data_IF_945151014384
#
_entry.id   IF_945151014384
#
_cell.length_a   1.000
_cell.length_b   1.000
_cell.length_c   1.000
_cell.angle_alpha   90.00
_cell.angle_beta   90.00
_cell.angle_gamma   90.00
#
_symmetry.space_group_name_H-M   'P 1'
#
loop_
_entity.id
_entity.type
_entity.pdbx_description
1 polymer ?
#
# COMPACT_ATOMS: atom_id res chain seq x y z
N UNK A 1 17.38 12.65 18.39
CA UNK A 1 16.65 11.54 17.87
C UNK A 1 16.40 10.95 16.36
N UNK A 2 16.78 9.69 16.00
CA UNK A 2 17.17 9.23 14.77
C UNK A 2 16.46 9.50 13.69
N UNK A 3 16.78 9.40 12.56
CA UNK A 3 15.70 9.85 11.04
C UNK A 3 14.29 8.78 10.89
N UNK A 4 15.04 7.64 12.08
CA UNK A 4 13.50 6.12 11.70
C UNK A 4 12.62 6.59 12.73
N UNK A 5 12.87 7.39 14.18
CA UNK A 5 11.75 7.92 14.66
C UNK A 5 10.67 8.79 13.77
N UNK A 6 11.57 9.85 13.30
CA UNK A 6 11.04 11.09 12.84
C UNK A 6 9.76 9.62 11.51
N UNK A 7 10.08 9.10 10.50
CA UNK A 7 9.41 8.62 9.41
C UNK A 7 8.44 7.55 10.56
N UNK A 8 8.65 6.77 11.19
CA UNK A 8 6.89 6.24 12.43
C UNK A 8 6.67 7.37 12.59
N UNK A 9 6.83 8.42 13.61
CA UNK A 9 6.15 9.06 13.91
C UNK A 9 5.17 10.29 12.78
N UNK A 10 5.59 10.20 11.71
CA UNK A 10 4.34 10.77 10.64
C UNK A 10 3.43 9.55 9.81
N UNK A 11 4.21 8.54 9.63
CA UNK A 11 3.42 7.72 9.27
C UNK A 11 2.08 7.17 9.94
N UNK A 12 2.40 7.04 11.60
CA UNK A 12 1.41 7.24 12.66
C UNK A 12 -0.02 8.02 12.90
N UNK A 13 0.53 9.21 12.31
CA UNK A 13 0.06 10.29 12.87
C UNK A 13 -0.61 10.68 11.43
N UNK A 14 -0.70 10.44 10.32
CA UNK A 14 -0.88 10.17 9.39
C UNK A 14 -2.78 9.15 9.44
N UNK A 15 -2.26 7.61 9.76
CA UNK A 15 -2.87 6.86 10.00
C UNK A 15 -3.77 7.58 11.07
N UNK A 16 -3.48 8.40 12.04
CA UNK A 16 -4.00 8.82 13.62
C UNK A 16 -5.35 9.76 13.09
N UNK A 17 -4.53 10.99 12.14
CA UNK A 17 -5.60 11.63 11.85
C UNK A 17 -6.72 11.49 10.43
N UNK A 18 -6.41 10.12 9.89
CA UNK A 18 -7.35 9.39 8.65
C UNK A 18 -8.42 8.54 9.69
N UNK A 19 -7.70 8.24 10.93
CA UNK A 19 -8.44 7.61 12.34
C UNK A 19 -9.80 8.60 13.05
N UNK A 20 -8.90 9.56 13.21
CA UNK A 20 -9.40 10.45 13.87
C UNK A 20 -10.62 11.53 13.32
N UNK A 21 -10.76 11.51 12.20
CA UNK A 21 -11.73 11.76 11.33
C UNK A 21 -13.23 11.14 11.57
N UNK A 22 -13.09 9.89 11.99
CA UNK A 22 -13.61 9.00 12.40
C UNK A 22 -14.28 9.22 13.52
N UNK A 23 -13.30 8.78 14.86
CA UNK A 23 -13.25 9.30 16.06
C UNK A 23 -12.26 9.28 16.88
N UNK A 24 -12.60 9.88 18.01
CA UNK A 24 -11.19 9.79 18.77
C UNK A 24 -10.84 9.23 19.69
N UNK A 25 -11.80 7.85 19.87
CA UNK A 25 -11.77 7.05 20.76
C UNK A 25 -11.77 5.34 19.57
N UNK A 26 -11.44 5.76 18.72
CA UNK A 26 -11.76 4.74 17.76
C UNK A 26 -10.40 3.37 17.45
N UNK A 27 -11.27 2.10 18.01
CA UNK A 27 -10.53 0.95 17.92
C UNK A 27 -10.60 0.11 16.47
N UNK A 28 -9.39 -0.07 16.18
CA UNK A 28 -8.88 -0.83 14.33
C UNK A 28 -9.25 -2.14 14.55
N UNK A 29 -9.55 -2.79 13.77
CA UNK A 29 -9.65 -4.48 13.33
C UNK A 29 -9.09 -4.42 12.15
N UNK A 30 -7.50 -5.05 12.44
CA UNK A 30 -7.33 -5.15 11.21
C UNK A 30 -6.99 -6.47 11.02
N UNK A 31 -6.71 -7.56 9.67
CA UNK A 31 -6.36 -8.56 9.22
C UNK A 31 -5.58 -8.84 8.13
N UNK A 32 -3.99 -9.23 8.36
CA UNK A 32 -2.91 -9.01 7.78
C UNK A 32 -1.91 -9.66 8.66
N UNK A 33 -0.68 -9.75 8.33
CA UNK A 33 0.81 -10.14 9.21
C UNK A 33 1.13 -8.31 8.74
N UNK A 34 1.28 -8.24 10.21
CA UNK A 34 1.99 -6.84 10.79
C UNK A 34 3.44 -7.00 10.79
N UNK A 35 3.71 -7.57 10.69
CA UNK A 35 5.55 -8.13 10.62
C UNK A 35 5.98 -7.36 9.49
N UNK A 36 5.18 -7.58 8.59
CA UNK A 36 5.56 -6.50 6.98
C UNK A 36 5.59 -5.35 7.13
N UNK A 37 4.76 -4.79 8.10
CA UNK A 37 4.02 -3.75 8.32
C UNK A 37 4.49 -3.20 9.54
N UNK A 38 5.52 -2.61 10.36
CA UNK A 38 5.90 -2.70 11.64
C UNK A 38 4.61 -1.12 12.02
N UNK A 39 4.87 -0.39 11.10
CA UNK A 39 4.87 1.54 11.01
C UNK A 39 3.01 0.94 11.11
N UNK A 40 2.02 0.18 11.28
CA UNK A 40 0.67 0.11 11.27
C UNK A 40 0.42 -0.09 12.36
N UNK A 41 1.07 -0.92 13.53
CA UNK A 41 1.23 -1.10 14.39
C UNK A 41 1.07 0.27 15.45
N UNK A 42 -0.12 0.85 15.43
CA UNK A 42 -0.97 1.98 16.41
C UNK A 42 -1.50 1.21 17.70
N UNK A 43 -1.14 2.08 18.59
CA UNK A 43 -1.72 1.75 20.10
C UNK A 43 -3.12 1.00 19.95
N UNK A 44 -3.79 1.41 19.24
CA UNK A 44 -5.32 1.20 19.11
C UNK A 44 -5.68 0.20 17.90
N UNK A 45 -4.87 -0.63 17.54
CA UNK A 45 -4.95 -1.62 16.05
C UNK A 45 -4.96 -2.88 17.21
N UNK A 46 -6.77 -3.55 17.14
CA UNK A 46 -6.55 -4.61 17.48
C UNK A 46 -6.52 -5.77 16.00
N UNK A 47 -5.11 -6.52 16.19
CA UNK A 47 -4.95 -7.61 15.44
C UNK A 47 -5.86 -9.06 15.41
N UNK A 48 -6.27 -8.54 14.12
CA UNK A 48 -7.40 -10.25 14.27
C UNK A 48 -6.72 -11.01 13.31
N UNK A 49 -6.02 -12.33 14.28
CA UNK A 49 -5.71 -13.44 13.78
C UNK A 49 -7.43 -13.68 12.76
N UNK A 50 -6.53 -15.32 11.92
CA UNK A 50 -7.26 -14.76 10.54
C UNK A 50 -8.89 -16.34 11.41
N UNK A 51 -7.58 -16.79 12.18
CA UNK A 51 -8.31 -18.40 13.48
C UNK A 51 -9.06 -17.76 14.52
N UNK A 52 -9.23 -16.34 15.10
CA UNK A 52 -9.64 -16.24 16.05
C UNK A 52 -11.22 -15.80 15.57
N UNK A 53 -12.12 -16.28 16.52
CA UNK A 53 -13.59 -16.24 16.05
C UNK A 53 -14.03 -14.94 15.71
N UNK A 54 -14.01 -14.17 14.70
CA UNK A 54 -14.74 -12.60 14.44
C UNK A 54 -15.89 -12.04 15.28
N UNK A 55 -16.34 -13.41 16.08
CA UNK A 55 -17.71 -12.54 16.64
C UNK A 55 -16.97 -12.03 18.05
N UNK A 56 -16.03 -12.23 19.01
CA UNK A 56 -15.40 -11.34 19.64
C UNK A 56 -15.37 -10.12 20.15
N UNK A 57 -14.58 -9.95 18.61
CA UNK A 57 -14.30 -8.14 18.25
C UNK A 57 -14.99 -7.17 17.44
N UNK A 58 -15.90 -8.00 17.29
CA UNK A 58 -17.06 -7.30 16.49
C UNK A 58 -17.77 -6.17 17.24
N UNK A 59 -17.77 -6.36 18.12
CA UNK A 59 -18.40 -5.26 19.15
C UNK A 59 -17.75 -3.68 19.68
N UNK A 60 -16.30 -3.80 19.60
CA UNK A 60 -15.58 -2.86 19.77
C UNK A 60 -14.49 -1.63 18.74
N UNK A 61 -14.65 -2.58 17.69
CA UNK A 61 -14.28 -1.95 16.25
C UNK A 61 -15.21 -0.44 15.41
N UNK A 62 -14.11 0.40 16.08
CA UNK A 62 -15.13 1.92 15.03
C UNK A 62 -14.59 1.75 13.83
N UNK A 63 -13.58 1.36 13.45
CA UNK A 63 -12.95 0.84 11.73
C UNK A 63 -12.69 -0.13 11.61
N UNK A 64 -12.41 -0.63 10.26
CA UNK A 64 -11.38 -1.63 9.83
C UNK A 64 -10.53 -1.61 8.72
N UNK A 65 -9.84 -2.62 8.75
CA UNK A 65 -8.19 -2.54 7.96
C UNK A 65 -8.05 -3.91 7.20
N UNK A 66 -8.15 -4.02 6.01
CA UNK A 66 -7.88 -4.84 5.19
C UNK A 66 -6.78 -4.79 4.44
N UNK A 67 -5.92 -5.93 4.27
CA UNK A 67 -4.65 -5.75 3.66
C UNK A 67 -4.84 -6.69 2.49
N UNK A 68 -5.04 -6.29 1.06
CA UNK A 68 -4.96 -7.05 -0.44
C UNK A 68 -6.56 -7.72 -0.90
N UNK A 69 -6.31 -8.07 -1.75
CA UNK A 69 -7.76 -8.30 -2.24
C UNK A 69 -7.99 -9.92 -1.93
N UNK A 70 -7.94 -10.13 -0.76
CA UNK A 70 -8.12 -11.84 -0.34
C UNK A 70 -9.51 -12.02 0.44
N UNK A 71 -9.56 -13.57 0.69
CA UNK A 71 -10.89 -14.05 1.38
C UNK A 71 -11.19 -12.95 2.57
N UNK A 72 -10.02 -12.95 3.61
CA UNK A 72 -10.40 -12.34 4.72
C UNK A 72 -10.60 -11.07 4.85
N UNK A 73 -10.20 -10.08 3.73
CA UNK A 73 -10.20 -8.92 3.52
C UNK A 73 -11.57 -8.27 3.39
N UNK A 74 -12.00 -9.32 1.69
CA UNK A 74 -13.50 -9.19 1.51
C UNK A 74 -14.48 -9.66 2.45
N UNK A 75 -14.54 -10.46 3.24
CA UNK A 75 -14.91 -10.88 4.46
C UNK A 75 -15.22 -9.89 5.49
N UNK A 76 -14.44 -9.07 5.79
CA UNK A 76 -14.06 -7.92 6.70
C UNK A 76 -15.01 -6.87 5.89
N UNK A 77 -14.65 -6.41 4.50
CA UNK A 77 -15.38 -5.27 3.94
C UNK A 77 -17.06 -6.00 4.14
N UNK A 78 -17.84 -6.87 4.05
CA UNK A 78 -18.96 -7.35 4.07
C UNK A 78 -19.49 -7.13 5.45
N UNK A 79 -18.55 -7.43 6.60
CA UNK A 79 -18.56 -7.24 8.31
C UNK A 79 -18.72 -5.59 8.11
N UNK A 80 -17.82 -4.66 7.85
CA UNK A 80 -17.86 -3.29 7.59
C UNK A 80 -19.63 -2.99 7.35
N UNK A 81 -19.53 -3.03 6.39
CA UNK A 81 -20.99 -2.76 5.63
C UNK A 81 -22.10 -3.15 6.60
N UNK A 82 -22.43 -4.07 6.70
CA UNK A 82 -23.28 -4.77 7.58
C UNK A 82 -23.63 -3.99 9.22
N UNK A 83 -22.38 -3.30 9.22
CA UNK A 83 -22.38 -2.89 10.80
C UNK A 83 -22.27 -1.06 10.57
N UNK A 84 -22.32 -0.68 9.41
CA UNK A 84 -22.22 0.86 8.83
C UNK A 84 -21.08 1.60 9.40
N UNK A 85 -19.92 0.85 10.11
CA UNK A 85 -18.30 1.29 10.01
C UNK A 85 -17.84 1.49 8.61
N UNK A 86 -16.68 2.33 8.71
CA UNK A 86 -15.73 2.48 7.87
C UNK A 86 -14.82 1.37 7.84
N UNK A 87 -14.54 1.29 6.16
CA UNK A 87 -12.87 0.25 6.46
C UNK A 87 -11.96 0.90 5.26
N UNK A 88 -10.72 0.45 5.46
CA UNK A 88 -9.67 1.16 5.02
C UNK A 88 -8.83 -0.28 4.53
N UNK A 89 -8.65 -0.14 2.75
CA UNK A 89 -8.01 -1.02 2.18
C UNK A 89 -7.20 -0.72 1.85
N UNK A 90 -5.67 -1.49 1.65
CA UNK A 90 -4.12 -1.28 2.17
C UNK A 90 -3.74 -2.01 1.12
N UNK A 91 -3.12 -1.26 0.16
CA UNK A 91 -1.94 -2.29 -0.90
C UNK A 91 -1.19 -1.84 -0.82
N UNK A 92 0.35 -2.81 -1.24
CA UNK A 92 2.14 -1.82 -1.41
C UNK A 92 1.69 -1.01 -2.37
N UNK A 93 2.37 0.23 -2.00
CA UNK A 93 2.37 1.60 -2.79
C UNK A 93 3.71 1.54 -4.16
N UNK A 94 3.56 2.51 -4.60
CA UNK A 94 4.77 2.17 -5.71
C UNK A 94 6.37 2.01 -5.65
N UNK A 95 6.48 2.81 -4.65
CA UNK A 95 8.12 2.25 -3.92
C UNK A 95 7.78 1.20 -2.58
N UNK A 96 7.84 -0.27 -2.95
CA UNK A 96 7.54 -1.38 -1.85
C UNK A 96 8.84 -1.41 -0.92
N UNK A 97 10.17 -1.91 -0.70
CA UNK A 97 10.74 -2.55 -0.61
C UNK A 97 12.12 -2.74 -0.93
N UNK A 98 13.07 -2.95 -0.48
CA UNK A 98 14.38 -3.86 -1.08
C UNK A 98 14.24 -4.89 -2.11
N UNK A 99 13.56 -5.83 -1.32
CA UNK A 99 13.16 -7.22 -2.00
C UNK A 99 11.95 -7.27 -1.40
N UNK A 100 11.30 -8.01 -2.67
CA UNK A 100 9.85 -8.88 -2.24
C UNK A 100 9.30 -9.80 -1.00
N UNK A 101 7.93 -10.05 -0.70
CA UNK A 101 7.81 -10.23 0.80
C UNK A 101 8.26 -11.49 0.84
N UNK A 102 8.13 -12.55 -0.28
CA UNK A 102 8.29 -13.62 -0.36
C UNK A 102 9.89 -14.30 -0.48
N UNK A 103 10.92 -13.19 -0.64
CA UNK A 103 12.61 -13.39 -0.70
C UNK A 103 12.56 -13.81 0.71
N UNK A 104 13.62 -14.82 0.79
CA UNK A 104 14.28 -15.55 2.56
C UNK A 104 15.45 -14.83 2.52
N UNK A 105 15.15 -13.50 2.84
CA UNK A 105 16.05 -12.56 3.50
C UNK A 105 15.47 -11.88 4.97
N UNK A 106 16.05 -11.27 5.60
CA UNK A 106 15.72 -10.48 7.27
C UNK A 106 14.58 -9.72 6.64
N UNK A 107 13.57 -9.68 7.00
CA UNK A 107 12.65 -9.12 7.40
C UNK A 107 12.31 -7.89 7.17
N UNK A 108 13.32 -6.98 7.83
CA UNK A 108 13.71 -5.10 7.73
C UNK A 108 14.33 -5.05 6.26
N UNK A 109 14.68 -6.30 5.12
CA UNK A 109 15.14 -5.69 3.98
C UNK A 109 13.20 -6.07 3.42
N UNK A 110 12.14 -6.46 3.84
CA UNK A 110 11.16 -6.79 2.81
C UNK A 110 10.16 -6.09 3.50
N UNK A 111 10.28 -5.15 4.48
CA UNK A 111 9.56 -4.04 4.75
C UNK A 111 8.97 -2.76 4.08
N UNK A 112 7.66 -2.83 4.14
CA UNK A 112 6.98 -1.73 2.80
C UNK A 112 7.56 -0.54 3.45
N UNK A 113 7.84 0.64 2.45
CA UNK A 113 8.10 1.55 2.34
C UNK A 113 7.20 3.01 2.26
N UNK A 114 6.00 2.25 1.30
CA UNK A 114 4.78 2.93 0.79
C UNK A 114 3.79 1.58 0.89
N UNK A 115 2.25 2.50 0.75
CA UNK A 115 1.37 1.93 0.46
C UNK A 115 -0.02 3.22 0.39
N UNK A 116 -0.96 2.44 -0.35
CA UNK A 116 -2.04 2.91 -1.09
C UNK A 116 -3.01 2.78 0.00
N UNK A 117 -4.09 3.08 0.41
CA UNK A 117 -4.71 3.03 1.59
C UNK A 117 -6.85 3.95 0.96
N UNK A 118 -7.00 2.75 0.74
CA UNK A 118 -8.55 3.49 0.03
C UNK A 118 -9.71 3.09 0.56
N UNK A 119 -10.79 3.84 0.15
CA UNK A 119 -12.09 3.76 0.87
C UNK A 119 -12.74 2.94 0.01
N UNK A 120 -12.84 2.45 -0.97
CA UNK A 120 -13.68 1.92 -2.21
C UNK A 120 -13.15 0.76 -2.75
N UNK A 121 -11.79 0.93 -2.96
CA UNK A 121 -11.67 -0.65 -3.62
C UNK A 121 -10.02 -0.65 -3.78
N UNK A 122 -9.67 -1.78 -4.48
CA UNK A 122 -8.03 -1.88 -4.61
C UNK A 122 -8.02 -1.26 -6.18
N UNK A 123 -6.94 -0.18 -6.01
CA UNK A 123 -6.41 0.54 -7.13
C UNK A 123 -6.04 -0.72 -8.40
N UNK A 124 -6.40 -1.75 -8.37
CA UNK A 124 -6.02 -3.19 -9.26
C UNK A 124 -7.28 -3.45 -9.67
N UNK A 125 -8.57 -3.11 -9.46
CA UNK A 125 -9.19 -4.19 -9.33
C UNK A 125 -10.62 -3.01 -10.71
N UNK A 126 -10.43 -3.26 -11.33
CA UNK A 126 -11.18 -2.38 -12.66
C UNK A 126 -12.72 -2.49 -12.37
N UNK A 127 -12.97 -3.51 -11.46
CA UNK A 127 -14.74 -3.33 -11.47
C UNK A 127 -15.31 -2.20 -10.43
N UNK A 128 -14.67 -1.54 -10.04
CA UNK A 128 -14.92 -0.59 -9.16
C UNK A 128 -14.00 0.66 -9.30
N UNK A 129 -14.80 2.08 -9.04
CA UNK A 129 -13.88 3.12 -9.15
C UNK A 129 -12.96 3.11 -7.81
N UNK A 130 -11.83 3.34 -7.84
CA UNK A 130 -11.18 3.70 -6.21
C UNK A 130 -11.00 5.36 -6.49
N UNK A 131 -10.40 5.53 -4.47
CA UNK A 131 -10.00 6.88 -3.74
C UNK A 131 -8.79 7.34 -4.92
N UNK A 132 -8.18 5.85 -5.13
CA UNK A 132 -6.73 6.85 -6.04
C UNK A 132 -7.40 6.76 -7.31
N UNK A 133 -8.21 6.73 -8.01
CA UNK A 133 -9.19 7.32 -9.41
C UNK A 133 -9.03 8.51 -9.60
N UNK A 134 -10.02 8.70 -8.22
CA UNK A 134 -10.63 9.86 -8.11
C UNK A 134 -9.36 11.04 -7.68
N UNK A 135 -8.88 10.54 -7.07
CA UNK A 135 -7.53 11.45 -7.03
C UNK A 135 -6.82 11.61 -8.20
N UNK A 136 -6.00 10.46 -8.91
CA UNK A 136 -5.64 11.46 -9.98
C UNK A 136 -6.23 11.80 -11.01
N UNK A 137 -7.55 11.57 -11.05
CA UNK A 137 -8.72 12.00 -11.75
C UNK A 137 -8.69 13.91 -11.88
N UNK A 138 -9.30 14.04 -10.52
CA UNK A 138 -9.89 15.12 -10.09
C UNK A 138 -8.82 16.65 -9.50
N UNK A 139 -8.28 15.52 -8.63
CA UNK A 139 -6.44 16.33 -7.86
C UNK A 139 -5.83 17.56 -8.35
N UNK A 140 -6.23 18.54 -8.33
CA UNK A 140 -5.06 19.62 -8.98
C UNK A 140 -3.98 19.77 -8.00
N UNK A 141 -2.27 19.85 -8.56
CA UNK A 141 -1.38 20.36 -7.79
C UNK A 141 -1.19 21.38 -8.14
N UNK A 142 -1.26 22.18 -6.99
CA UNK A 142 -0.42 23.41 -6.82
C UNK A 142 1.11 23.50 -6.73
N UNK A 143 1.71 24.80 -6.85
CA UNK A 143 2.62 24.96 -7.67
C UNK A 143 3.70 24.21 -6.22
N UNK A 144 3.54 23.98 -5.03
CA UNK A 144 4.44 23.82 -4.29
C UNK A 144 4.23 21.89 -4.17
N UNK A 145 3.20 21.55 -4.35
CA UNK A 145 2.94 20.31 -4.70
C UNK A 145 4.09 19.51 -5.97
N UNK A 146 4.01 20.50 -6.50
CA UNK A 146 4.32 20.17 -8.52
C UNK A 146 5.45 20.38 -8.17
N UNK A 147 6.38 21.28 -7.87
CA UNK A 147 7.75 21.22 -7.32
C UNK A 147 8.27 19.93 -6.38
N UNK A 148 7.68 19.69 -5.44
CA UNK A 148 8.03 18.59 -4.69
C UNK A 148 7.61 17.29 -5.36
N UNK A 149 6.70 16.95 -6.33
CA UNK A 149 6.49 16.01 -7.28
C UNK A 149 8.04 15.80 -8.38
N UNK A 150 8.04 16.86 -8.81
CA UNK A 150 9.36 17.17 -10.13
C UNK A 150 10.68 16.74 -9.16
N UNK A 151 10.87 16.86 -7.97
CA UNK A 151 12.24 16.52 -6.94
C UNK A 151 12.04 15.05 -6.58
N UNK A 152 10.52 14.66 -6.35
CA UNK A 152 10.67 13.20 -6.18
C UNK A 152 10.81 12.20 -7.28
N UNK A 153 10.49 12.66 -8.57
CA UNK A 153 10.18 11.89 -10.15
C UNK A 153 12.01 12.11 -10.27
N UNK A 154 12.38 13.15 -10.33
CA UNK A 154 14.16 12.99 -10.68
C UNK A 154 14.59 12.18 -9.73
N UNK A 155 14.57 12.29 -8.35
CA UNK A 155 14.93 11.70 -7.42
C UNK A 155 14.64 9.95 -7.64
N UNK A 156 13.92 9.64 -8.14
CA UNK A 156 13.13 8.05 -8.43
C UNK A 156 13.87 7.64 -9.61
N UNK A 157 14.37 8.42 -10.67
CA UNK A 157 15.34 8.27 -11.56
C UNK A 157 16.40 8.17 -11.55
N UNK A 158 17.00 9.15 -10.74
CA UNK A 158 18.54 9.14 -10.81
C UNK A 158 19.09 8.54 -10.15
N UNK A 159 18.10 7.89 -8.84
CA UNK A 159 18.53 6.57 -7.91
C UNK A 159 18.13 5.29 -8.65
N UNK A 160 17.47 4.87 -9.86
CA UNK A 160 16.99 3.98 -10.82
C UNK A 160 16.00 2.96 -9.71
N UNK A 161 15.18 3.65 -8.64
CA UNK A 161 14.65 3.16 -8.06
C UNK A 161 13.31 2.62 -8.57
N UNK A 162 12.93 1.24 -8.22
CA UNK A 162 11.51 0.23 -8.82
C UNK A 162 10.97 0.21 -7.62
N UNK A 163 10.07 -0.42 -7.84
CA UNK A 163 8.84 -1.37 -6.49
C UNK A 163 9.55 -2.53 -5.84
N UNK A 164 10.77 -2.96 -6.59
CA UNK A 164 11.91 -3.66 -5.37
C UNK A 164 13.28 -3.46 -5.91
N UNK A 165 14.01 -3.17 -5.53
CA UNK A 165 15.47 -2.59 -5.51
C UNK A 165 16.62 -3.22 -5.26
N UNK A 166 16.17 -4.69 -5.08
CA UNK A 166 17.42 -5.49 -5.07
C UNK A 166 18.13 -6.03 -6.59
N UNK A 167 17.56 -5.86 -7.27
CA UNK A 167 18.36 -6.02 -8.93
C UNK A 167 19.73 -5.58 -9.34
N UNK A 168 20.53 -6.20 -9.45
CA UNK A 168 21.54 -5.94 -10.51
C UNK A 168 21.16 -4.69 -11.52
N UNK A 169 21.94 -3.60 -11.73
CA UNK A 169 21.24 -3.18 -12.87
C UNK A 169 22.59 -4.11 -14.15
N UNK A 170 21.47 -4.12 -14.86
CA UNK A 170 21.86 -4.77 -16.59
C UNK A 170 22.00 -4.24 -17.55
N UNK A 171 23.30 -4.44 -18.47
CA UNK A 171 23.21 -3.07 -19.85
C UNK A 171 21.84 -3.74 -20.65
N UNK A 172 21.35 -3.03 -21.18
CA UNK A 172 20.54 -2.84 -22.43
C UNK A 172 21.21 -2.70 -24.11
N UNK A 173 22.47 -2.51 -24.19
CA UNK A 173 22.92 -2.12 -25.35
C UNK A 173 22.77 -2.79 -26.05
N UNK A 174 22.72 -4.24 -25.86
CA UNK A 174 22.45 -5.61 -26.71
C UNK A 174 20.84 -4.69 -27.81
N UNK A 175 20.01 -4.59 -27.03
CA UNK A 175 18.60 -4.09 -27.25
C UNK A 175 18.89 -2.29 -28.32
N UNK A 176 19.67 -1.39 -27.79
CA UNK A 176 19.73 -0.31 -28.37
C UNK A 176 20.24 -0.96 -29.96
N UNK A 177 21.30 -1.39 -29.95
CA UNK A 177 22.18 -1.81 -31.52
C UNK A 177 21.47 -2.81 -31.86
N UNK A 178 20.44 -2.93 -32.01
CA UNK A 178 19.42 -4.13 -33.10
C UNK A 178 19.31 -3.23 -34.40
N UNK A 179 18.80 -3.64 -35.81
CA UNK A 179 18.93 -3.54 -36.95
C UNK A 179 17.38 -2.59 -36.98
N UNK A 180 16.51 -3.31 -36.26
CA UNK A 180 15.31 -3.39 -35.80
C UNK A 180 14.47 -1.75 -36.19
N UNK A 181 14.12 -1.44 -36.50
CA UNK A 181 13.20 0.60 -36.96
C UNK A 181 12.39 0.47 -36.04
N UNK A 182 11.90 -0.15 -35.31
CA UNK A 182 10.81 -0.33 -33.94
C UNK A 182 10.84 -1.12 -33.03
N UNK A 183 10.94 -1.13 -32.25
CA UNK A 183 11.00 -1.82 -30.78
C UNK A 183 9.76 -2.17 -30.12
N UNK A 184 8.95 -2.94 -29.98
CA UNK A 184 7.77 -3.41 -28.84
C UNK A 184 8.67 -3.86 -28.03
N UNK A 185 8.13 -3.20 -26.62
CA UNK A 185 7.90 -4.01 -24.94
C UNK A 185 6.71 -4.62 -25.06
N UNK A 186 6.57 -5.57 -25.10
CA UNK A 186 5.14 -6.62 -24.46
C UNK A 186 5.54 -6.49 -22.94
N UNK A 187 4.80 -6.12 -21.79
CA UNK A 187 4.47 -6.39 -20.59
C UNK A 187 3.68 -7.09 -19.95
N UNK A 188 4.26 -8.49 -19.55
CA UNK A 188 3.05 -9.34 -18.69
C UNK A 188 3.16 -9.95 -17.52
N UNK A 189 1.97 -9.92 -17.28
CA UNK A 189 1.95 -10.17 -15.49
C UNK A 189 1.94 -11.88 -14.97
N UNK A 190 2.12 -12.10 -13.52
CA UNK A 190 2.25 -13.48 -13.33
C UNK A 190 0.77 -14.14 -13.46
N UNK A 191 0.86 -14.82 -14.01
CA UNK A 191 -0.37 -15.85 -13.78
C UNK A 191 -1.30 -15.64 -12.83
N UNK A 192 -2.94 -15.35 -12.52
CA UNK A 192 -3.92 -15.62 -11.87
C UNK A 192 -3.24 -14.12 -10.98
N UNK A 193 -2.56 -12.99 -11.28
CA UNK A 193 -2.49 -11.46 -10.92
C UNK A 193 -3.59 -11.20 -11.11
N UNK A 194 -4.73 -10.33 -10.13
CA UNK A 194 -5.85 -10.09 -10.16
C UNK A 194 -6.06 -8.61 -10.68
N UNK A 195 -5.08 -8.01 -11.35
CA UNK A 195 -5.10 -7.00 -12.20
C UNK A 195 -5.22 -7.31 -13.53
N UNK A 196 -5.38 -8.30 -14.25
CA UNK A 196 -6.00 -9.16 -15.42
C UNK A 196 -7.12 -9.76 -15.26
#
# INVERSE_FOLDING_TARGET
MSKKNKLKNTVDEYFYNLINDVNKDASIAHIGDYKFYPHLSTKNCIYINKHLNFARFRYFSSAYLGWGKNASTIKLAKEAKNRGVPIFLIEDGFIRSIFSWVANVDPSLRSGLSYVVDTKGFYFDSSRQTDLEDLLNNYQLNDSELNESKKLQSFIIDNKLSKYNYQPSCSISHLANSSCKKKVLVIDQSRGDQSI
#
